data_IF_903454034747
#
_entry.id   IF_903454034747
#
_cell.length_a   1.000
_cell.length_b   1.000
_cell.length_c   1.000
_cell.angle_alpha   90.00
_cell.angle_beta   90.00
_cell.angle_gamma   90.00
#
_symmetry.space_group_name_H-M   'P 1'
#
loop_
_entity.id
_entity.type
_entity.pdbx_description
1 polymer ?
#
# COMPACT_ATOMS: atom_id res chain seq x y z
N UNK A 1 34.72 36.89 34.30
CA UNK A 1 33.51 38.04 34.28
C UNK A 1 33.98 38.94 33.02
N UNK A 2 33.22 39.39 31.55
CA UNK A 2 32.78 40.58 31.87
C UNK A 2 31.28 39.82 30.82
N UNK A 3 30.35 40.26 30.73
CA UNK A 3 28.76 39.98 30.93
C UNK A 3 28.81 40.51 29.36
N UNK A 4 27.41 39.23 28.95
CA UNK A 4 26.13 39.42 28.60
C UNK A 4 26.16 40.72 27.61
N UNK A 5 25.78 39.94 25.77
CA UNK A 5 25.22 40.48 25.24
C UNK A 5 24.75 40.16 24.15
N UNK A 6 23.53 39.98 24.57
CA UNK A 6 22.34 39.49 23.56
C UNK A 6 22.45 39.94 21.97
N UNK A 7 22.12 38.76 21.54
CA UNK A 7 21.84 38.95 19.49
C UNK A 7 21.01 37.58 19.70
N UNK A 8 19.74 38.16 19.22
CA UNK A 8 18.69 36.84 18.66
C UNK A 8 19.26 36.87 17.29
N UNK A 9 19.14 35.88 16.78
CA UNK A 9 18.77 35.36 15.35
C UNK A 9 18.38 33.61 15.43
N UNK A 10 17.25 33.94 15.73
CA UNK A 10 16.39 32.24 15.34
C UNK A 10 16.69 31.46 13.88
N UNK A 11 17.53 30.56 14.06
CA UNK A 11 17.98 29.69 13.14
C UNK A 11 16.81 28.87 13.11
N UNK A 12 15.86 28.78 13.15
CA UNK A 12 14.41 28.17 12.42
C UNK A 12 14.80 27.16 11.60
N UNK A 13 15.17 25.95 12.17
CA UNK A 13 15.27 24.53 11.08
C UNK A 13 13.93 24.30 11.04
N UNK A 14 13.55 24.69 9.71
CA UNK A 14 12.27 24.62 8.75
C UNK A 14 12.31 22.95 8.31
N UNK A 15 11.88 22.03 9.47
CA UNK A 15 11.53 20.89 9.23
C UNK A 15 10.52 20.56 7.88
N UNK A 16 11.32 20.21 6.88
CA UNK A 16 10.83 20.35 5.60
C UNK A 16 9.76 18.59 6.39
N UNK A 17 7.79 19.04 6.06
CA UNK A 17 7.57 17.88 6.39
C UNK A 17 7.89 16.86 5.42
N UNK A 18 8.04 15.82 5.34
CA UNK A 18 8.48 14.59 4.29
C UNK A 18 7.04 14.70 3.64
N UNK A 19 6.90 14.76 2.37
CA UNK A 19 6.19 14.43 1.16
C UNK A 19 5.96 12.90 1.62
N UNK A 20 4.99 12.06 2.11
CA UNK A 20 4.82 10.78 1.85
C UNK A 20 4.34 10.34 0.77
N UNK A 21 4.99 10.19 -0.20
CA UNK A 21 4.98 9.75 -1.77
C UNK A 21 3.93 8.37 -1.61
N UNK A 22 2.56 8.68 -1.89
CA UNK A 22 1.52 7.34 -2.06
C UNK A 22 2.57 6.22 -2.93
N UNK A 23 2.84 5.37 -2.75
CA UNK A 23 3.74 4.24 -2.72
C UNK A 23 3.01 3.64 -3.85
N UNK A 24 3.00 3.87 -5.63
CA UNK A 24 1.97 3.19 -6.26
C UNK A 24 3.01 1.69 -6.69
N UNK A 25 2.26 0.61 -5.71
CA UNK A 25 2.72 -0.97 -5.93
C UNK A 25 2.21 -1.55 -7.26
N UNK A 26 3.19 -1.43 -8.78
CA UNK A 26 2.78 -2.05 -9.58
C UNK A 26 2.21 -3.55 -9.78
N UNK A 27 2.24 -4.15 -8.85
CA UNK A 27 1.32 -5.54 -8.90
C UNK A 27 0.00 -5.32 -8.20
N UNK A 28 -0.38 -4.22 -7.61
CA UNK A 28 -1.17 -3.85 -6.57
C UNK A 28 -2.48 -3.43 -8.32
N UNK A 29 -1.56 -2.70 -9.22
CA UNK A 29 -2.28 -2.27 -10.46
C UNK A 29 -2.82 -3.84 -11.30
N UNK A 30 -1.56 -4.80 -11.55
CA UNK A 30 -1.66 -6.21 -12.09
C UNK A 30 -3.36 -6.90 -11.01
N UNK A 31 -3.50 -6.93 -9.59
CA UNK A 31 -4.50 -7.52 -9.46
C UNK A 31 -5.58 -7.13 -9.85
N UNK A 32 -5.98 -5.52 -9.60
CA UNK A 32 -7.22 -5.18 -10.62
C UNK A 32 -7.74 -5.27 -11.52
N UNK A 33 -6.11 -5.40 -12.72
CA UNK A 33 -6.61 -5.82 -14.08
C UNK A 33 -7.39 -7.24 -14.25
N UNK A 34 -6.84 -7.68 -13.64
CA UNK A 34 -6.91 -9.30 -13.14
C UNK A 34 -8.07 -9.88 -12.30
N UNK A 35 -8.89 -9.63 -11.52
CA UNK A 35 -9.11 -9.51 -10.53
C UNK A 35 -10.38 -9.12 -10.44
N UNK A 36 -10.70 -8.31 -11.53
CA UNK A 36 -12.23 -7.11 -10.77
C UNK A 36 -13.55 -7.87 -11.01
N UNK A 37 -13.95 -8.81 -12.16
CA UNK A 37 -14.54 -9.99 -12.22
C UNK A 37 -14.80 -10.39 -10.62
N UNK A 38 -13.81 -11.64 -10.72
CA UNK A 38 -13.73 -12.25 -9.09
C UNK A 38 -14.24 -11.51 -8.02
N UNK A 39 -13.45 -10.06 -8.12
CA UNK A 39 -14.00 -9.07 -6.74
C UNK A 39 -15.49 -9.03 -6.69
N UNK A 40 -16.05 -8.76 -7.78
CA UNK A 40 -17.23 -8.29 -8.18
C UNK A 40 -18.52 -9.44 -7.35
N UNK A 41 -17.97 -10.47 -8.08
CA UNK A 41 -18.54 -11.87 -7.46
C UNK A 41 -18.94 -12.44 -6.42
N UNK A 42 -17.14 -12.24 -5.35
CA UNK A 42 -16.56 -12.87 -4.64
C UNK A 42 -16.81 -11.93 -3.48
N UNK A 43 -15.86 -10.91 -3.23
CA UNK A 43 -15.47 -9.60 -2.71
C UNK A 43 -16.17 -8.55 -2.41
N UNK A 44 -17.16 -8.02 -2.84
CA UNK A 44 -17.69 -6.63 -3.14
C UNK A 44 -17.96 -6.34 -1.83
N UNK A 45 -18.17 -6.98 -1.04
CA UNK A 45 -18.94 -6.38 0.54
C UNK A 45 -17.57 -5.71 1.09
N UNK A 46 -16.26 -6.05 0.66
CA UNK A 46 -14.99 -5.19 1.41
C UNK A 46 -14.63 -4.07 0.60
N UNK A 47 -14.16 -3.04 1.19
CA UNK A 47 -13.55 -1.53 0.18
C UNK A 47 -12.12 -2.75 -0.53
N UNK A 48 -12.38 -2.11 -1.75
CA UNK A 48 -11.09 -2.13 -2.81
C UNK A 48 -10.05 -2.35 -2.36
N UNK A 49 -9.05 -2.84 -2.66
CA UNK A 49 -7.33 -3.22 -2.16
C UNK A 49 -6.81 -2.96 -0.80
N UNK A 50 -7.92 -2.95 -0.16
CA UNK A 50 -8.18 -3.14 1.68
C UNK A 50 -7.41 -4.32 1.80
N UNK A 51 -6.83 -4.42 2.74
CA UNK A 51 -6.49 -5.59 3.71
C UNK A 51 -7.85 -6.52 3.49
N UNK A 52 -8.80 -6.40 3.25
CA UNK A 52 -9.99 -7.58 3.94
C UNK A 52 -10.64 -7.95 2.57
N UNK A 53 -10.37 -7.35 1.29
CA UNK A 53 -10.14 -8.24 0.33
C UNK A 53 -9.35 -8.85 -0.09
N UNK A 54 -7.85 -8.71 0.65
CA UNK A 54 -6.89 -9.72 0.51
C UNK A 54 -6.87 -10.88 0.85
N UNK A 55 -7.94 -10.53 2.07
CA UNK A 55 -8.27 -11.90 3.00
C UNK A 55 -9.41 -12.69 2.15
N UNK A 56 -10.30 -11.98 1.75
CA UNK A 56 -11.01 -12.82 1.30
C UNK A 56 -10.96 -13.29 -0.14
N UNK A 57 -9.72 -12.92 -0.99
CA UNK A 57 -9.42 -13.59 -2.49
C UNK A 57 -8.76 -15.17 -1.82
N UNK A 58 -7.66 -15.05 -0.60
CA UNK A 58 -7.29 -15.77 0.09
C UNK A 58 -8.33 -17.33 0.40
N UNK A 59 -9.19 -16.71 1.17
CA UNK A 59 -10.42 -17.72 1.26
C UNK A 59 -11.18 -18.70 0.18
N UNK A 60 -11.10 -17.81 -0.76
CA UNK A 60 -11.90 -17.94 -2.27
C UNK A 60 -10.81 -18.33 -3.19
N UNK A 61 -9.74 -19.03 -3.12
CA UNK A 61 -8.55 -18.80 -4.51
C UNK A 61 -9.31 -19.74 -5.19
N UNK A 62 -9.63 -21.13 -4.51
CA UNK A 62 -9.94 -22.21 -5.47
C UNK A 62 -11.26 -21.20 -6.10
N UNK A 63 -12.13 -20.74 -6.51
CA UNK A 63 -13.29 -20.41 -6.80
C UNK A 63 -12.96 -19.21 -7.85
N UNK A 64 -11.95 -18.46 -7.80
CA UNK A 64 -11.57 -17.33 -8.70
C UNK A 64 -11.12 -17.93 -9.67
N UNK A 65 -11.12 -16.95 -10.55
CA UNK A 65 -10.53 -16.80 -12.31
C UNK A 65 -9.28 -17.82 -12.28
N UNK A 66 -8.75 -18.71 -13.00
CA UNK A 66 -7.16 -18.81 -13.32
C UNK A 66 -6.11 -17.65 -12.94
N UNK A 67 -6.63 -16.96 -14.37
CA UNK A 67 -5.77 -15.65 -14.29
C UNK A 67 -5.88 -14.75 -12.94
N UNK A 68 -6.49 -14.30 -12.34
CA UNK A 68 -6.82 -13.64 -10.78
C UNK A 68 -5.80 -14.52 -9.37
N UNK A 69 -6.16 -15.52 -9.46
CA UNK A 69 -5.22 -16.21 -8.76
C UNK A 69 -3.79 -16.76 -8.86
N UNK A 70 -3.54 -16.63 -10.16
CA UNK A 70 -2.17 -16.59 -10.81
C UNK A 70 -1.37 -15.37 -10.17
N UNK A 71 -2.27 -14.55 -10.35
CA UNK A 71 -1.87 -13.00 -10.08
C UNK A 71 -2.00 -12.52 -8.64
N UNK A 72 -2.49 -12.86 -7.65
CA UNK A 72 -2.84 -13.01 -6.45
C UNK A 72 -1.36 -14.03 -5.64
N UNK A 73 -0.98 -14.93 -6.46
CA UNK A 73 0.14 -15.86 -5.98
C UNK A 73 1.83 -14.85 -6.10
N UNK A 74 1.62 -14.31 -7.27
CA UNK A 74 2.46 -13.24 -7.39
C UNK A 74 3.26 -12.57 -6.29
N UNK A 75 1.89 -11.39 -6.52
CA UNK A 75 1.46 -10.64 -5.46
C UNK A 75 2.47 -11.25 -3.76
N UNK A 76 2.07 -11.90 -3.45
CA UNK A 76 2.20 -12.45 -2.32
C UNK A 76 3.78 -12.67 -2.53
N UNK A 77 4.15 -13.41 -3.56
CA UNK A 77 5.36 -13.49 -3.15
C UNK A 77 6.26 -12.47 -3.44
N UNK A 78 6.27 -11.08 -4.07
CA UNK A 78 6.54 -9.81 -4.12
C UNK A 78 6.50 -9.19 -2.94
N UNK A 79 5.47 -9.37 -2.36
CA UNK A 79 5.67 -8.75 -0.81
C UNK A 79 5.87 -8.92 0.29
N UNK A 80 6.20 -10.32 -0.13
CA UNK A 80 6.99 -10.85 1.11
C UNK A 80 8.15 -10.59 0.51
N UNK A 81 9.09 -10.56 -0.62
CA UNK A 81 10.32 -10.24 -0.69
C UNK A 81 11.13 -8.47 0.01
N UNK A 82 9.46 -7.61 -0.16
CA UNK A 82 9.74 -6.09 0.23
C UNK A 82 9.45 -5.85 1.57
N UNK A 83 9.16 -7.04 2.53
CA UNK A 83 9.04 -6.72 3.69
C UNK A 83 10.14 -8.13 4.89
#
# INVERSE_FOLDING_TARGET
MPRLRTALLAAGLFALPGAGLAQTNPLREVLKLNCTGDYLEHCSEHPPGGPAVEACFRANLKKLSPDCASAITRYKRETKVRH
#
